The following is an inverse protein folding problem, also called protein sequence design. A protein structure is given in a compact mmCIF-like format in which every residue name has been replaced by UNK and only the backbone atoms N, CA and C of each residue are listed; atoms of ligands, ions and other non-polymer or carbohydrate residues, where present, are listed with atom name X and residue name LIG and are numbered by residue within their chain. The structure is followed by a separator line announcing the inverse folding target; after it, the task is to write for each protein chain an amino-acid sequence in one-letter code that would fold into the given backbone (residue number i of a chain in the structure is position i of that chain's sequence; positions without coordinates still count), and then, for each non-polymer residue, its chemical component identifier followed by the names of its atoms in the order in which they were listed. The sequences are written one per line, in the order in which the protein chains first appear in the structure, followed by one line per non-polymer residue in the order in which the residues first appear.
data_IF_751430593544
#
_entry.id   IF_751430593544
#
_cell.length_a   1.000
_cell.length_b   1.000
_cell.length_c   1.000
_cell.angle_alpha   90.00
_cell.angle_beta   90.00
_cell.angle_gamma   90.00
#
_symmetry.space_group_name_H-M   'P 1'
#
loop_
_entity.id
_entity.type
_entity.pdbx_description
1 polymer ?
#
# COMPACT_ATOMS: atom_id res chain seq x y z
N UNK A 1 13.18 6.97 6.70
CA UNK A 1 12.16 6.05 7.36
C UNK A 1 12.19 4.75 7.82
N UNK A 2 11.82 4.07 8.50
CA UNK A 2 11.70 2.67 9.27
C UNK A 2 10.91 1.86 7.71
N UNK A 3 11.30 0.68 7.81
CA UNK A 3 11.67 -0.01 6.77
C UNK A 3 10.44 -1.17 7.13
N UNK A 4 9.80 -1.27 6.52
CA UNK A 4 8.46 -2.75 7.03
C UNK A 4 9.14 -3.96 7.57
N UNK A 5 10.36 -4.22 6.85
CA UNK A 5 11.27 -5.34 7.13
C UNK A 5 12.09 -5.12 8.19
N UNK A 6 12.34 -3.99 8.75
CA UNK A 6 13.13 -4.07 9.83
C UNK A 6 12.54 -4.78 11.44
N UNK A 7 13.22 -5.68 11.75
CA UNK A 7 13.49 -6.53 12.76
C UNK A 7 13.80 -5.21 14.27
N UNK A 8 12.74 -5.48 15.17
CA UNK A 8 13.24 -4.51 16.68
C UNK A 8 13.42 -2.79 16.57
N UNK A 9 12.56 -2.69 15.75
CA UNK A 9 12.25 -0.86 15.53
C UNK A 9 10.67 -0.89 16.64
N UNK A 10 10.39 -1.84 17.58
CA UNK A 10 9.79 -1.31 18.24
C UNK A 10 10.29 -0.26 20.03
N UNK A 11 9.37 0.69 19.79
CA UNK A 11 9.51 1.33 21.15
C UNK A 11 9.56 2.99 20.85
N UNK A 12 9.24 3.59 19.70
CA UNK A 12 9.22 4.96 18.92
C UNK A 12 7.83 5.53 19.44
N UNK A 13 8.11 6.35 20.19
CA UNK A 13 6.63 6.71 20.12
C UNK A 13 5.98 7.89 18.88
N UNK A 14 7.18 8.20 18.31
CA UNK A 14 7.15 9.45 17.57
C UNK A 14 8.17 9.08 16.21
N UNK A 15 7.38 10.22 15.01
CA UNK A 15 8.41 10.06 13.83
C UNK A 15 9.64 10.74 14.59
N UNK A 16 9.60 11.72 15.07
CA UNK A 16 10.84 12.60 15.82
C UNK A 16 12.01 11.54 16.63
N UNK A 17 11.27 10.59 17.39
CA UNK A 17 12.47 10.02 18.42
C UNK A 17 12.43 9.14 17.26
N UNK A 18 11.94 8.72 16.33
CA UNK A 18 12.65 7.42 15.12
C UNK A 18 13.55 8.20 14.86
N UNK A 19 13.95 9.17 14.06
CA UNK A 19 14.37 9.99 12.89
C UNK A 19 15.65 10.45 14.16
N UNK A 20 15.42 11.19 15.52
CA UNK A 20 16.73 11.46 16.08
C UNK A 20 17.19 10.19 17.21
N UNK A 21 17.10 8.72 16.59
CA UNK A 21 17.49 7.57 17.59
C UNK A 21 19.05 6.87 16.89
N UNK A 22 19.75 6.91 17.80
CA UNK A 22 20.81 6.11 17.54
C UNK A 22 20.93 5.02 17.08
N UNK A 23 19.79 4.09 16.97
CA UNK A 23 19.73 3.10 16.11
C UNK A 23 19.64 3.40 14.82
N UNK A 24 18.74 4.42 14.53
CA UNK A 24 18.32 4.53 12.97
C UNK A 24 19.47 5.28 12.49
N UNK A 25 20.11 6.30 13.19
CA UNK A 25 21.76 6.91 12.89
C UNK A 25 22.54 5.85 12.26
N UNK A 26 22.84 4.84 13.32
CA UNK A 26 23.57 3.57 13.22
C UNK A 26 23.61 2.55 12.02
N UNK A 27 22.00 2.78 11.32
CA UNK A 27 22.23 1.81 10.49
C UNK A 27 22.38 2.99 8.97
N UNK A 28 22.07 4.27 8.91
CA UNK A 28 22.12 4.98 7.95
C UNK A 28 23.76 5.21 7.99
N UNK A 29 24.54 4.87 9.10
CA UNK A 29 25.89 5.34 8.78
C UNK A 29 27.07 3.98 8.64
N UNK A 30 25.71 2.63 8.60
CA UNK A 30 26.43 1.59 7.88
C UNK A 30 26.24 1.61 6.77
N UNK A 31 24.86 1.77 5.88
CA UNK A 31 24.88 2.22 4.63
C UNK A 31 25.69 3.00 3.86
N UNK A 32 26.36 4.32 4.81
CA UNK A 32 27.26 5.43 4.21
C UNK A 32 28.43 5.03 3.13
N UNK A 33 28.63 3.65 3.99
CA UNK A 33 30.32 3.04 3.70
C UNK A 33 29.70 1.57 2.94
N UNK A 34 28.88 1.48 2.30
CA UNK A 34 28.40 0.86 1.24
C UNK A 34 28.13 -0.99 2.09
N UNK A 35 27.80 -0.94 3.75
CA UNK A 35 28.44 -1.71 4.29
C UNK A 35 26.44 -2.30 4.44
N UNK A 36 26.26 -3.44 4.69
CA UNK A 36 24.60 -4.46 4.97
C UNK A 36 24.54 -3.67 6.51
N UNK A 37 23.83 -3.32 7.37
CA UNK A 37 22.99 -2.87 8.44
C UNK A 37 22.52 -4.97 8.97
N UNK A 38 22.36 -5.24 9.95
CA UNK A 38 21.76 -6.26 10.24
C UNK A 38 20.29 -6.91 9.62
N UNK A 39 19.56 -5.45 9.66
CA UNK A 39 18.22 -5.02 9.98
C UNK A 39 18.00 -5.18 8.51
N UNK A 40 18.87 -5.22 7.43
CA UNK A 40 18.89 -5.14 5.58
C UNK A 40 18.91 -6.59 5.32
N UNK A 41 19.22 -7.57 6.09
CA UNK A 41 19.90 -9.07 5.40
C UNK A 41 18.66 -9.42 4.28
N UNK A 42 17.59 -9.17 4.98
CA UNK A 42 16.47 -9.55 3.93
C UNK A 42 16.53 -8.51 2.31
N UNK A 43 16.62 -7.79 2.65
CA UNK A 43 16.90 -7.29 1.22
C UNK A 43 18.48 -7.39 0.38
N UNK A 44 19.80 -7.96 1.23
CA UNK A 44 20.53 -8.02 1.31
C UNK A 44 20.34 -9.81 0.10
N UNK A 45 19.94 -10.54 0.44
CA UNK A 45 19.43 -12.03 0.13
C UNK A 45 19.16 -11.90 -1.56
N UNK A 46 17.96 -10.70 -0.70
CA UNK A 46 17.28 -11.00 -1.95
C UNK A 46 17.78 -9.88 -3.37
N UNK A 47 18.61 -9.29 -2.86
CA UNK A 47 19.71 -8.18 -4.07
C UNK A 47 20.70 -9.32 -4.82
N UNK A 48 21.29 -10.17 -3.66
CA UNK A 48 22.23 -10.85 -4.21
C UNK A 48 21.46 -12.36 -5.27
N UNK A 49 20.43 -13.02 -4.62
CA UNK A 49 19.72 -13.91 -5.52
C UNK A 49 19.15 -13.12 -7.16
N UNK A 50 18.32 -12.33 -6.85
CA UNK A 50 17.50 -11.27 -7.93
C UNK A 50 18.20 -10.07 -8.56
N UNK A 51 19.00 -9.29 -8.22
CA UNK A 51 19.40 -8.31 -8.34
C UNK A 51 18.90 -7.08 -8.09
N UNK A 52 17.26 -7.30 -7.19
CA UNK A 52 16.58 -6.23 -7.35
C UNK A 52 16.06 -6.52 -5.93
N UNK A 53 15.69 -5.66 -4.41
CA UNK A 53 14.59 -5.53 -3.89
C UNK A 53 14.00 -4.66 -3.84
N UNK A 54 13.18 -4.55 -2.28
CA UNK A 54 12.35 -3.55 -2.08
C UNK A 54 13.07 -2.30 -1.57
N UNK A 55 14.53 -2.34 -1.41
CA UNK A 55 15.54 -1.01 -1.12
C UNK A 55 15.60 -0.27 -2.40
N UNK A 56 16.00 -1.48 -3.67
CA UNK A 56 16.21 -0.91 -5.02
C UNK A 56 15.34 -0.57 -5.62
N UNK A 57 14.29 -0.82 -5.68
CA UNK A 57 12.79 -0.28 -6.37
C UNK A 57 12.69 1.30 -5.84
N UNK A 58 13.12 1.03 -4.48
CA UNK A 58 12.49 2.27 -3.96
C UNK A 58 13.72 3.49 -3.78
N UNK A 59 15.01 3.21 -4.35
CA UNK A 59 15.55 4.05 -4.60
C UNK A 59 15.50 4.38 -5.78
N UNK A 60 15.19 3.77 -6.84
CA UNK A 60 15.25 3.92 -8.33
C UNK A 60 13.32 4.82 -8.61
N UNK A 61 12.92 4.38 -7.54
CA UNK A 61 11.41 5.68 -7.41
C UNK A 61 12.32 6.58 -6.99
N UNK A 62 12.59 7.09 -5.95
CA UNK A 62 13.41 8.15 -5.35
C UNK A 62 14.31 9.34 -6.45
N UNK A 63 15.12 8.46 -7.20
CA UNK A 63 15.26 8.92 -8.22
C UNK A 63 14.63 9.71 -9.63
N UNK A 64 14.00 8.52 -9.98
CA UNK A 64 12.94 9.13 -10.85
C UNK A 64 12.09 10.10 -10.25
N UNK A 65 11.58 10.68 -9.66
CA UNK A 65 10.92 11.55 -8.91
C UNK A 65 10.73 12.47 -8.27
N UNK A 66 12.37 12.54 -7.67
CA UNK A 66 13.21 13.97 -6.93
C UNK A 66 14.44 14.32 -7.61
N UNK A 67 14.63 15.54 -8.07
CA UNK A 67 16.14 15.35 -7.48
C UNK A 67 16.10 15.70 -5.91
N UNK A 68 16.88 15.25 -5.19
CA UNK A 68 17.18 15.26 -4.20
C UNK A 68 17.62 16.36 -3.26
N UNK A 69 16.36 16.75 -2.19
CA UNK A 69 16.31 17.81 -1.73
C UNK A 69 16.24 17.18 -0.53
N UNK A 70 17.07 16.93 0.45
CA UNK A 70 17.33 16.51 1.90
C UNK A 70 16.12 16.80 2.73
N UNK A 71 15.52 16.18 3.77
CA UNK A 71 14.54 16.05 4.39
C UNK A 71 12.95 16.11 3.99
N UNK A 72 12.78 15.16 2.79
CA UNK A 72 11.14 15.07 2.78
C UNK A 72 10.94 14.05 3.11
N UNK A 73 9.66 13.81 3.29
CA UNK A 73 8.68 12.26 3.97
C UNK A 73 8.44 11.36 3.34
N UNK A 74 8.36 10.33 3.02
CA UNK A 74 7.50 9.15 3.13
C UNK A 74 6.49 8.56 4.22
N UNK A 75 5.43 8.77 4.30
CA UNK A 75 4.74 8.64 4.92
C UNK A 75 4.14 7.21 4.69
N UNK A 76 4.31 5.84 5.25
CA UNK A 76 3.52 4.79 5.02
C UNK A 76 2.96 4.19 6.43
N UNK A 77 2.50 3.18 5.94
CA UNK A 77 1.59 2.69 7.76
C UNK A 77 -0.22 2.58 7.58
N UNK A 78 -0.87 1.90 8.48
CA UNK A 78 -1.92 1.93 8.73
C UNK A 78 -2.57 3.06 8.99
N UNK A 79 -3.69 3.70 8.42
CA UNK A 79 -4.02 4.92 8.62
C UNK A 79 -5.25 4.50 9.92
N UNK A 80 -6.44 3.47 9.29
CA UNK A 80 -7.12 3.10 10.20
C UNK A 80 -7.50 1.33 9.67
N UNK A 81 -8.48 0.43 10.22
CA UNK A 81 -8.48 -0.38 9.77
C UNK A 81 -10.27 -1.21 9.59
N UNK A 82 -11.16 0.03 9.01
CA UNK A 82 -12.04 0.18 8.81
C UNK A 82 -12.32 -0.77 7.25
N UNK A 83 -12.79 -0.93 7.25
CA UNK A 83 -13.13 -2.74 5.97
C UNK A 83 -14.34 -2.59 5.80
N UNK A 84 -14.74 -3.20 4.89
CA UNK A 84 -16.12 -3.71 4.45
C UNK A 84 -15.98 -4.90 3.67
N UNK A 85 -14.90 -5.55 3.86
CA UNK A 85 -14.44 -7.23 3.50
C UNK A 85 -14.33 -8.10 4.54
N UNK A 86 -14.34 -9.38 4.23
CA UNK A 86 -13.83 -10.55 5.13
C UNK A 86 -12.85 -11.31 4.33
N UNK A 87 -11.77 -10.91 3.92
CA UNK A 87 -11.35 -11.63 3.20
C UNK A 87 -10.71 -12.83 3.65
N UNK A 88 -10.43 -14.22 2.89
CA UNK A 88 -9.71 -15.37 3.63
C UNK A 88 -8.68 -15.11 3.85
N UNK A 89 -7.72 -14.52 3.43
CA UNK A 89 -6.54 -14.34 3.71
C UNK A 89 -6.14 -13.34 4.50
N UNK A 90 -7.24 -12.36 5.18
CA UNK A 90 -6.82 -11.22 6.37
C UNK A 90 -7.18 -11.76 7.65
N UNK A 91 -7.45 -11.01 8.32
CA UNK A 91 -7.13 -10.67 9.73
C UNK A 91 -8.44 -9.62 10.34
N UNK A 92 -8.87 -9.70 11.75
CA UNK A 92 -9.53 -9.00 12.57
C UNK A 92 -8.30 -7.21 12.85
N UNK A 93 -7.43 -7.92 12.79
CA UNK A 93 -6.49 -6.73 13.35
C UNK A 93 -6.60 -5.42 11.77
N UNK A 94 -6.67 -5.84 10.69
CA UNK A 94 -6.67 -5.12 9.48
C UNK A 94 -8.14 -4.88 9.19
N UNK A 95 -9.00 -6.24 9.28
CA UNK A 95 -10.54 -5.91 8.74
C UNK A 95 -11.60 -5.42 10.15
N UNK A 96 -12.52 -4.58 10.19
CA UNK A 96 -13.41 -4.34 11.21
C UNK A 96 -14.59 -4.81 10.77
N UNK A 97 -14.66 -5.24 9.21
CA UNK A 97 -15.73 -6.81 8.71
C UNK A 97 -15.63 -7.88 9.78
N UNK A 98 -14.12 -8.59 9.24
CA UNK A 98 -13.90 -9.52 10.13
C UNK A 98 -14.35 -9.45 11.42
N UNK A 99 -13.65 -8.54 12.02
CA UNK A 99 -13.38 -8.41 14.32
C UNK A 99 -15.31 -8.32 14.01
N UNK A 100 -15.91 -8.13 13.38
CA UNK A 100 -17.38 -7.75 13.55
C UNK A 100 -18.23 -9.22 13.60
N UNK A 101 -17.41 -9.90 12.51
CA UNK A 101 -18.03 -11.52 12.63
C UNK A 101 -17.23 -12.20 13.58
N UNK A 102 -16.04 -12.37 14.10
CA UNK A 102 -15.92 -13.31 15.18
C UNK A 102 -16.25 -12.88 16.60
N UNK A 103 -17.30 -11.76 16.61
CA UNK A 103 -17.51 -11.54 17.54
C UNK A 103 -16.28 -11.43 19.07
N UNK A 104 -15.30 -11.10 18.62
CA UNK A 104 -14.54 -11.03 19.67
C UNK A 104 -14.02 -9.57 19.85
N UNK A 105 -13.62 -9.37 20.85
CA UNK A 105 -13.02 -7.82 20.95
C UNK A 105 -11.66 -7.47 20.23
N UNK A 106 -11.69 -6.73 19.44
CA UNK A 106 -10.87 -6.38 17.94
C UNK A 106 -10.50 -4.76 18.63
N UNK A 107 -9.19 -4.68 18.40
CA UNK A 107 -8.65 -3.28 18.13
C UNK A 107 -8.89 -2.47 16.75
N UNK A 108 -9.75 -1.48 17.27
CA UNK A 108 -10.22 -0.34 16.30
C UNK A 108 -8.78 0.70 16.41
N UNK A 109 -7.91 0.31 14.92
CA UNK A 109 -6.99 1.44 14.75
C UNK A 109 -7.36 2.61 14.23
N UNK A 110 -7.13 3.83 14.54
CA UNK A 110 -7.00 4.77 14.16
C UNK A 110 -6.26 6.11 14.36
N UNK A 111 -5.37 5.78 13.51
CA UNK A 111 -4.02 6.90 13.19
C UNK A 111 -4.32 8.36 12.37
N UNK A 112 -5.40 8.74 12.27
CA UNK A 112 -5.60 9.86 11.34
C UNK A 112 -5.03 11.11 11.94
N UNK A 113 -5.45 11.41 13.43
CA UNK A 113 -4.94 12.61 13.80
C UNK A 113 -3.49 12.87 14.09
N UNK A 114 -2.72 11.33 13.99
CA UNK A 114 -1.60 11.24 14.29
C UNK A 114 -0.40 11.16 13.05
N UNK A 115 -1.32 11.13 11.93
CA UNK A 115 -1.40 11.69 10.40
C UNK A 115 -0.78 13.20 10.40
N UNK A 116 -2.15 13.76 11.33
CA UNK A 116 -1.80 15.49 11.03
C UNK A 116 -0.67 15.82 12.14
N UNK A 117 -0.12 15.24 13.10
CA UNK A 117 1.22 15.77 13.58
C UNK A 117 2.09 15.89 12.99
N UNK A 118 2.51 15.28 11.88
CA UNK A 118 3.51 14.71 11.26
C UNK A 118 3.90 16.26 10.23
N UNK A 119 5.02 16.67 10.48
CA UNK A 119 5.33 18.23 9.63
C UNK A 119 5.37 18.28 8.20
N UNK A 120 3.59 18.48 7.87
CA UNK A 120 2.98 18.15 6.44
C UNK A 120 3.69 19.15 5.19
N UNK A 121 4.29 19.91 5.74
CA UNK A 121 5.49 21.04 4.53
C UNK A 121 6.52 19.74 4.01
N UNK A 122 7.15 18.30 4.98
CA UNK A 122 8.03 17.61 4.16
C UNK A 122 7.35 16.75 3.39
N UNK A 123 5.86 15.98 3.74
CA UNK A 123 5.56 14.62 2.87
C UNK A 123 5.42 15.13 1.26
N UNK A 124 5.72 14.28 1.21
CA UNK A 124 6.24 14.07 -0.59
C UNK A 124 5.22 12.82 -1.23
N UNK A 125 5.19 11.86 -0.16
CA UNK A 125 4.95 10.41 -0.59
C UNK A 125 3.64 9.98 0.51
N UNK A 126 2.15 9.77 0.47
CA UNK A 126 1.64 9.18 0.78
C UNK A 126 1.18 7.84 0.46
N UNK A 127 1.79 6.81 1.19
CA UNK A 127 1.62 5.40 1.20
C UNK A 127 0.82 4.52 2.55
N UNK A 128 -0.41 5.57 2.30
CA UNK A 128 -1.13 4.85 3.18
C UNK A 128 -2.66 3.47 3.09
N UNK A 129 -2.42 2.40 4.02
CA UNK A 129 -2.63 0.94 3.61
C UNK A 129 -3.49 0.94 5.07
N UNK A 130 -4.06 0.00 5.17
CA UNK A 130 -4.86 -0.28 6.14
C UNK A 130 -6.51 -0.54 5.80
N UNK A 131 -7.80 -1.08 6.72
CA UNK A 131 -8.79 -1.08 5.89
C UNK A 131 -9.17 -1.03 4.42
N UNK A 132 -9.88 -0.60 4.00
CA UNK A 132 -10.60 -0.11 2.78
C UNK A 132 -10.34 1.18 2.64
N UNK A 133 -10.27 2.28 1.53
CA UNK A 133 -10.20 3.41 1.45
C UNK A 133 -12.02 3.88 1.24
N UNK A 134 -12.46 3.14 0.01
CA UNK A 134 -13.78 3.62 0.08
C UNK A 134 -15.13 3.39 1.13
N UNK A 135 -14.53 2.31 2.36
CA UNK A 135 -14.92 2.75 3.33
C UNK A 135 -14.37 3.47 4.34
N UNK A 136 -13.78 3.96 4.52
CA UNK A 136 -13.24 4.76 5.61
C UNK A 136 -13.55 6.34 4.98
N UNK A 137 -14.16 6.66 6.33
CA UNK A 137 -14.29 8.37 6.03
C UNK A 137 -13.00 9.00 6.85
N UNK A 138 -12.08 8.69 6.94
CA UNK A 138 -10.40 9.18 7.29
C UNK A 138 -9.93 8.99 6.08
N UNK A 139 -9.91 7.93 5.56
CA UNK A 139 -9.31 8.01 4.01
C UNK A 139 -9.73 9.05 3.18
N UNK A 140 -11.18 9.15 2.97
CA UNK A 140 -11.95 10.30 2.23
C UNK A 140 -11.32 11.73 2.93
N UNK A 141 -11.22 12.22 3.99
CA UNK A 141 -10.65 13.12 4.40
C UNK A 141 -9.39 13.33 4.23
N UNK A 142 -8.62 12.43 4.18
CA UNK A 142 -6.99 12.41 3.94
C UNK A 142 -7.01 12.96 2.11
N UNK A 143 -7.68 12.26 1.37
CA UNK A 143 -7.65 12.34 -0.08
C UNK A 143 -8.17 13.23 -0.40
N UNK A 144 -9.36 14.30 0.14
CA UNK A 144 -9.53 15.81 -0.53
C UNK A 144 -8.71 16.76 0.17
N UNK A 145 -7.55 16.61 1.28
CA UNK A 145 -6.96 17.27 2.21
C UNK A 145 -4.83 17.10 1.52
N UNK A 146 -4.97 16.56 0.61
CA UNK A 146 -3.43 16.24 1.13
C UNK A 146 -2.47 17.45 1.41
N UNK A 147 -1.03 17.25 1.91
CA UNK A 147 -0.44 17.48 2.37
C UNK A 147 0.04 18.96 0.85
N UNK A 148 0.50 19.97 1.30
CA UNK A 148 1.12 20.88 -0.32
C UNK A 148 1.56 20.30 -0.87
N UNK A 149 2.66 19.78 -0.28
CA UNK A 149 3.79 19.13 -1.09
C UNK A 149 3.64 17.57 -1.82
N UNK A 150 2.55 17.19 -1.49
CA UNK A 150 2.26 15.90 -1.78
C UNK A 150 2.58 15.58 -3.69
N UNK A 151 3.86 14.51 -3.74
CA UNK A 151 3.89 14.48 -5.31
C UNK A 151 3.09 13.14 -5.70
N UNK A 152 2.70 11.98 -4.72
CA UNK A 152 2.60 10.79 -5.11
C UNK A 152 1.66 10.26 -3.97
N UNK A 153 0.67 9.55 -4.16
CA UNK A 153 -0.31 8.95 -3.15
C UNK A 153 -0.35 7.38 -3.56
N UNK A 154 0.05 6.21 -3.12
CA UNK A 154 0.00 4.95 -3.18
C UNK A 154 -1.62 4.27 -1.79
N UNK A 155 -2.11 3.68 -2.62
CA UNK A 155 -2.94 2.88 -1.86
C UNK A 155 -3.40 2.13 -2.35
N UNK A 156 -4.14 0.85 -1.18
CA UNK A 156 -4.48 -0.61 -2.17
C UNK A 156 -5.95 -0.35 -1.83
N UNK A 157 -6.65 -1.06 -2.46
CA UNK A 157 -8.34 -1.26 -2.39
C UNK A 157 -8.54 -2.66 -2.80
N UNK A 158 -9.46 -3.02 -2.11
CA UNK A 158 -10.25 -4.42 -2.65
C UNK A 158 -11.13 -4.25 -3.98
N UNK A 159 -11.22 -2.96 -4.42
CA UNK A 159 -11.98 -2.97 -5.92
C UNK A 159 -13.13 -3.07 -5.92
N UNK A 160 -14.17 -3.12 -4.71
CA UNK A 160 -15.23 -3.21 -4.24
C UNK A 160 -15.91 -1.66 -4.87
N UNK A 161 -15.21 -0.47 -5.14
CA UNK A 161 -16.03 0.77 -5.86
C UNK A 161 -14.70 1.51 -5.75
N UNK A 162 -14.90 2.38 -7.03
CA UNK A 162 -13.83 3.34 -7.10
C UNK A 162 -13.95 4.13 -6.42
N UNK A 163 -12.80 4.97 -6.34
CA UNK A 163 -12.09 5.87 -5.41
C UNK A 163 -12.72 7.51 -5.89
N UNK A 164 -13.49 7.93 -5.61
CA UNK A 164 -14.01 9.08 -6.09
C UNK A 164 -13.42 10.30 -6.04
N UNK A 165 -12.50 10.30 -5.10
CA UNK A 165 -11.20 11.25 -4.90
C UNK A 165 -10.00 11.48 -5.78
N UNK A 166 -9.80 10.69 -6.43
CA UNK A 166 -8.69 10.51 -6.92
C UNK A 166 -8.84 11.36 -8.71
N UNK A 167 -9.97 11.82 -9.19
CA UNK A 167 -10.12 13.08 -10.43
C UNK A 167 -9.29 13.69 -9.79
N UNK A 168 -10.14 14.20 -9.01
CA UNK A 168 -9.17 15.58 -8.08
C UNK A 168 -8.00 15.76 -7.98
N UNK A 169 -7.47 14.94 -7.32
CA UNK A 169 -5.86 14.72 -6.91
C UNK A 169 -5.04 14.39 -8.47
N UNK A 170 -5.84 13.85 -9.69
CA UNK A 170 -5.01 13.78 -10.58
C UNK A 170 -5.03 15.17 -11.04
N UNK A 171 -5.98 15.84 -11.14
CA UNK A 171 -6.13 17.26 -11.91
C UNK A 171 -4.86 18.22 -11.29
N UNK A 172 -4.41 17.75 -9.82
CA UNK A 172 -3.60 18.65 -9.24
C UNK A 172 -2.51 18.31 -9.38
N UNK A 173 -2.08 17.36 -10.81
CA UNK A 173 -0.95 16.88 -11.01
C UNK A 173 -0.22 16.08 -10.00
N UNK A 174 -0.54 15.22 -9.11
CA UNK A 174 0.21 14.21 -8.04
C UNK A 174 0.07 13.27 -8.70
N UNK A 175 0.72 12.31 -8.82
CA UNK A 175 0.61 10.77 -9.52
C UNK A 175 0.21 10.01 -8.27
N UNK A 176 -0.99 9.02 -8.91
CA UNK A 176 -1.40 7.92 -8.14
C UNK A 176 -1.20 6.87 -8.71
N UNK A 177 -0.99 5.89 -7.67
CA UNK A 177 -1.02 4.16 -7.54
C UNK A 177 -1.87 4.11 -6.93
N UNK A 178 -3.05 3.19 -7.55
CA UNK A 178 -3.56 1.95 -6.93
C UNK A 178 -3.68 0.99 -7.57
N UNK A 179 -3.32 -0.32 -6.12
CA UNK A 179 -2.75 -1.31 -6.09
C UNK A 179 -4.28 -1.57 -5.66
N UNK A 180 -5.08 -2.88 -6.55
CA UNK A 180 -6.14 -3.50 -6.89
C UNK A 180 -6.07 -4.97 -6.19
N UNK A 181 -6.49 -5.32 -4.95
CA UNK A 181 -6.03 -6.68 -4.58
C UNK A 181 -7.07 -7.68 -5.29
N UNK A 182 -6.31 -8.39 -6.14
CA UNK A 182 -7.03 -9.21 -6.89
C UNK A 182 -6.25 -10.87 -6.60
N UNK A 183 -7.32 -11.97 -5.88
CA UNK A 183 -7.09 -12.99 -5.23
C UNK A 183 -7.71 -14.37 -6.37
N UNK A 184 -8.27 -13.77 -7.37
CA UNK A 184 -9.33 -14.70 -8.27
C UNK A 184 -10.04 -14.17 -9.04
N UNK A 185 -10.19 -15.24 -9.85
CA UNK A 185 -11.37 -14.94 -10.55
C UNK A 185 -12.70 -15.47 -10.95
N UNK A 186 -13.45 -14.96 -11.03
CA UNK A 186 -15.26 -15.39 -11.08
C UNK A 186 -15.24 -15.92 -9.33
N UNK A 187 -15.94 -16.80 -9.63
CA UNK A 187 -16.32 -17.45 -8.02
C UNK A 187 -15.29 -17.64 -6.96
N UNK A 188 -14.20 -18.19 -7.84
CA UNK A 188 -13.11 -17.85 -6.54
C UNK A 188 -12.73 -16.61 -6.11
N UNK A 189 -13.23 -15.19 -6.94
CA UNK A 189 -12.73 -13.89 -6.60
C UNK A 189 -14.10 -14.04 -5.55
N UNK A 190 -15.10 -14.37 -5.40
CA UNK A 190 -16.03 -14.01 -5.00
C UNK A 190 -16.10 -15.14 -3.22
N UNK A 191 -15.27 -16.10 -3.17
CA UNK A 191 -15.19 -16.63 -2.07
C UNK A 191 -13.96 -16.08 -1.25
N UNK A 192 -12.92 -16.21 -2.06
CA UNK A 192 -11.56 -15.22 -1.34
C UNK A 192 -11.70 -13.96 -1.07
N UNK A 193 -12.34 -13.03 -1.71
CA UNK A 193 -12.78 -11.66 -1.27
C UNK A 193 -14.00 -11.02 -0.80
N UNK A 194 -14.75 -12.13 -0.13
CA UNK A 194 -15.73 -11.69 0.28
C UNK A 194 -16.18 -10.67 1.19
N UNK A 195 -17.28 -10.14 1.19
CA UNK A 195 -18.79 -9.68 0.19
C UNK A 195 -17.93 -9.19 -1.04
N UNK A 196 -16.97 -9.12 -1.50
CA UNK A 196 -17.13 -8.09 -2.79
C UNK A 196 -17.24 -9.05 -4.17
N UNK A 197 -18.36 -8.65 -4.77
CA UNK A 197 -18.65 -9.82 -5.83
C UNK A 197 -17.86 -9.42 -6.85
N UNK A 198 -17.30 -10.41 -7.70
CA UNK A 198 -16.71 -10.30 -9.26
C UNK A 198 -17.10 -9.45 -10.06
N UNK A 199 -18.25 -9.53 -10.08
CA UNK A 199 -19.26 -8.56 -11.61
C UNK A 199 -19.06 -7.38 -10.44
N UNK A 200 -18.69 -6.72 -9.71
CA UNK A 200 -18.55 -5.02 -9.21
C UNK A 200 -16.96 -5.00 -8.95
N UNK A 201 -16.26 -5.63 -8.58
CA UNK A 201 -14.79 -5.59 -9.03
C UNK A 201 -14.74 -5.66 -10.40
N UNK A 202 -14.86 -6.10 -11.71
CA UNK A 202 -14.99 -5.57 -12.57
C UNK A 202 -14.93 -4.75 -13.56
N UNK A 203 -16.54 -4.10 -12.56
CA UNK A 203 -17.07 -2.27 -12.76
C UNK A 203 -16.29 -1.74 -12.43
N UNK A 204 -15.26 -1.38 -11.62
CA UNK A 204 -14.48 -0.92 -11.00
C UNK A 204 -13.04 -0.86 -11.91
N UNK A 205 -12.55 -1.89 -11.91
CA UNK A 205 -11.25 -2.40 -13.16
C UNK A 205 -11.69 -1.33 -14.01
N UNK A 206 -12.87 -1.44 -14.89
CA UNK A 206 -13.00 -1.00 -16.08
C UNK A 206 -13.36 0.55 -15.99
N UNK A 207 -13.55 1.00 -14.72
CA UNK A 207 -13.89 2.67 -14.14
C UNK A 207 -12.51 3.29 -13.90
N UNK A 208 -11.62 2.36 -13.51
CA UNK A 208 -10.34 2.47 -12.82
C UNK A 208 -9.85 3.05 -14.66
N UNK A 209 -9.47 1.58 -15.32
CA UNK A 209 -8.63 2.20 -16.82
C UNK A 209 -9.58 2.94 -17.44
N UNK A 210 -10.52 3.88 -17.22
CA UNK A 210 -10.97 4.33 -18.40
C UNK A 210 -10.63 5.89 -17.60
N UNK A 211 -10.59 6.42 -16.25
CA UNK A 211 -9.89 7.34 -15.85
C UNK A 211 -8.37 7.18 -16.02
N UNK A 212 -8.04 5.77 -15.94
CA UNK A 212 -6.19 6.05 -16.45
C UNK A 212 -6.16 6.70 -17.76
N UNK A 213 -7.12 6.14 -18.80
CA UNK A 213 -6.85 6.40 -20.16
C UNK A 213 -6.82 7.99 -20.43
N UNK A 214 -7.48 9.05 -19.16
CA UNK A 214 -7.90 10.36 -19.10
C UNK A 214 -6.26 11.44 -18.65
N UNK A 215 -6.40 10.01 -17.15
CA UNK A 215 -5.22 10.72 -16.43
C UNK A 215 -4.08 9.99 -16.70
N UNK A 216 -2.66 10.04 -17.40
CA UNK A 216 -1.71 9.11 -17.36
C UNK A 216 -0.39 9.53 -16.11
N UNK A 217 -1.11 9.88 -15.31
CA UNK A 217 -0.18 10.06 -13.55
C UNK A 217 -1.58 8.84 -13.01
N UNK A 218 -1.98 8.45 -13.21
CA UNK A 218 -2.64 6.91 -12.50
C UNK A 218 -1.82 6.00 -12.79
N UNK A 219 -1.47 5.16 -12.29
CA UNK A 219 -0.61 3.96 -12.47
C UNK A 219 -1.77 2.99 -11.58
N UNK A 220 -1.92 1.93 -12.65
CA UNK A 220 -2.58 0.80 -11.62
C UNK A 220 -1.98 -0.89 -11.24
N UNK A 221 -1.94 -1.60 -10.20
CA UNK A 221 -1.07 -2.39 -10.63
C UNK A 221 -2.42 -3.86 -9.86
N UNK A 222 -2.03 -5.04 -9.92
CA UNK A 222 -2.80 -6.12 -9.23
C UNK A 222 -2.14 -6.50 -8.07
N UNK A 223 -2.71 -6.97 -7.06
CA UNK A 223 -1.81 -7.71 -6.03
C UNK A 223 -2.72 -8.60 -5.50
N UNK A 224 -2.16 -10.30 -5.83
CA UNK A 224 -2.79 -11.41 -5.69
C UNK A 224 -1.73 -11.68 -4.24
N UNK A 225 -2.41 -12.21 -3.10
CA UNK A 225 -1.89 -13.18 -1.98
C UNK A 225 -2.18 -14.25 -2.43
N UNK A 226 -1.31 -14.98 -3.11
CA UNK A 226 -1.31 -16.87 -3.39
C UNK A 226 -1.20 -17.27 -1.72
N UNK A 227 -2.42 -18.05 -1.92
CA UNK A 227 -2.52 -19.31 -1.31
C UNK A 227 -3.52 -20.54 -1.73
N UNK A 228 -3.66 -21.70 -0.44
CA UNK A 228 -3.93 -23.18 -1.42
C UNK A 228 -5.52 -22.68 -1.66
N UNK A 229 -6.08 -21.54 -1.21
CA UNK A 229 -7.35 -21.02 -1.61
C UNK A 229 -7.57 -20.63 -3.46
N UNK A 230 -6.51 -20.27 -3.84
CA UNK A 230 -6.50 -19.56 -5.44
C UNK A 230 -5.15 -20.16 -5.93
N UNK A 231 -4.83 -20.79 -5.79
CA UNK A 231 -3.19 -21.29 -6.65
C UNK A 231 -3.42 -21.76 -8.14
N UNK A 232 -4.58 -22.78 -7.96
CA UNK A 232 -5.29 -23.20 -9.18
C UNK A 232 -6.18 -22.53 -9.63
N UNK A 233 -6.36 -21.00 -9.55
CA UNK A 233 -6.67 -20.35 -10.46
C UNK A 233 -5.63 -19.13 -10.89
N UNK A 234 -4.23 -19.49 -10.31
CA UNK A 234 -3.06 -18.35 -11.06
C UNK A 234 -3.23 -17.96 -12.78
N UNK A 235 -3.24 -19.09 -13.59
CA UNK A 235 -3.07 -18.95 -14.56
C UNK A 235 -4.62 -17.63 -15.24
N UNK A 236 -5.79 -17.92 -14.79
CA UNK A 236 -6.94 -16.94 -15.10
C UNK A 236 -6.53 -15.76 -14.65
N UNK A 237 -6.14 -15.20 -12.93
CA UNK A 237 -5.33 -14.43 -12.87
C UNK A 237 -4.53 -13.86 -13.49
N UNK A 238 -3.61 -13.90 -14.01
CA UNK A 238 -2.41 -13.75 -15.08
C UNK A 238 -3.26 -13.40 -16.40
N UNK A 239 -3.98 -14.54 -17.08
CA UNK A 239 -4.73 -13.82 -18.28
C UNK A 239 -5.52 -12.61 -18.08
N UNK A 240 -6.34 -12.52 -16.91
CA UNK A 240 -7.15 -11.39 -17.05
C UNK A 240 -5.91 -10.46 -16.72
N UNK A 241 -4.94 -10.21 -15.78
CA UNK A 241 -4.14 -9.09 -16.08
C UNK A 241 -3.58 -8.69 -16.93
N UNK A 242 -2.85 -9.43 -18.44
CA UNK A 242 -2.66 -9.44 -19.16
C UNK A 242 -3.63 -8.73 -20.14
N UNK A 243 -4.95 -9.41 -19.93
CA UNK A 243 -6.09 -8.72 -20.94
C UNK A 243 -6.07 -7.38 -20.08
N UNK A 244 -6.17 -7.12 -20.01
CA UNK A 244 -6.22 -5.98 -18.69
C UNK A 244 -4.81 -4.81 -19.03
N UNK A 245 -4.03 -5.48 -19.69
CA UNK A 245 -2.95 -4.70 -19.14
C UNK A 245 -2.34 -4.01 -18.42
N UNK A 246 -2.38 -4.40 -17.10
CA UNK A 246 -1.97 -4.27 -15.86
C UNK A 246 -1.25 -5.17 -15.58
N UNK A 247 0.03 -4.16 -14.95
CA UNK A 247 1.00 -5.07 -14.39
C UNK A 247 0.16 -5.64 -13.13
N UNK A 248 1.19 -7.02 -12.79
CA UNK A 248 0.94 -7.76 -11.63
C UNK A 248 1.46 -8.69 -10.71
N UNK A 249 1.74 -7.94 -9.38
CA UNK A 249 2.72 -8.75 -8.10
C UNK A 249 1.92 -9.42 -7.74
N UNK A 250 2.48 -10.41 -6.98
CA UNK A 250 2.16 -11.48 -5.62
C UNK A 250 2.62 -11.81 -5.01
N UNK A 251 2.37 -12.13 -3.81
CA UNK A 251 3.06 -13.03 -2.69
C UNK A 251 2.76 -14.12 -1.69
N UNK A 252 3.36 -15.22 -1.82
CA UNK A 252 2.72 -16.52 -0.81
C UNK A 252 2.20 -15.35 0.80
N UNK A 253 1.17 -16.25 1.13
CA UNK A 253 0.49 -16.14 2.38
C UNK A 253 1.53 -16.88 3.21
N UNK A 254 1.86 -16.10 4.50
CA UNK A 254 3.00 -16.65 5.47
C UNK A 254 2.32 -16.93 6.34
#
# INVERSE_FOLDING_TARGET
GKCGHMHNASGFKTCNDLDNSKWLQGIKDTMSKDEWPDECHRCQQTEEVNGTSIRTKSIDRHKLLHPVKENYLVVGGVLDNICNSACQTCNSKLSTKIGSLESKNYTRINNFEKFWQLPQNRILEVDVNGGEPTASKNYKKLLANLPKNTKIVRMNTNGSRMIKELEAILRNRIMVIVTLSFDGVGDVHDYVRWPVKWKNYIKSVKAYKQLQKQFPLLKLNFWTTVSSLNVENLPNILDFATENNIDHEWAFLN
#
